data_IF_235183323889
#
_entry.id   IF_235183323889
#
_cell.length_a   1.000
_cell.length_b   1.000
_cell.length_c   1.000
_cell.angle_alpha   90.00
_cell.angle_beta   90.00
_cell.angle_gamma   90.00
#
_symmetry.space_group_name_H-M   'P 1'
#
loop_
_entity.id
_entity.type
_entity.pdbx_description
1 polymer ?
#
# COMPACT_ATOMS: atom_id res chain seq x y z
N UNK A 1 26.28 7.83 4.30
CA UNK A 1 26.04 6.96 2.46
C UNK A 1 24.95 6.21 3.09
N UNK A 2 23.49 6.54 2.46
CA UNK A 2 22.83 5.63 2.21
C UNK A 2 23.12 4.16 1.29
N UNK A 3 23.07 3.00 2.12
CA UNK A 3 24.03 2.40 1.34
C UNK A 3 22.25 1.72 0.67
N UNK A 4 21.27 1.92 0.30
CA UNK A 4 20.20 1.72 -0.66
C UNK A 4 19.96 2.58 -1.66
N UNK A 5 20.82 3.66 -1.90
CA UNK A 5 20.97 4.23 -3.20
C UNK A 5 21.67 3.66 -4.34
N UNK A 6 20.78 3.45 -5.61
CA UNK A 6 20.98 2.90 -6.69
C UNK A 6 20.99 3.96 -7.87
N UNK A 7 21.80 4.65 -8.08
CA UNK A 7 21.83 5.68 -9.39
C UNK A 7 21.26 5.19 -10.74
N UNK A 8 21.79 3.57 -11.05
CA UNK A 8 21.43 2.94 -12.12
C UNK A 8 20.47 2.57 -12.13
N UNK A 9 19.54 2.54 -10.94
CA UNK A 9 18.33 1.48 -11.06
C UNK A 9 17.35 1.87 -11.90
N UNK A 10 16.42 1.09 -12.56
CA UNK A 10 15.56 1.35 -13.26
C UNK A 10 14.24 0.85 -12.51
N UNK A 11 13.40 2.06 -12.60
CA UNK A 11 12.25 1.83 -11.71
C UNK A 11 10.97 1.04 -12.88
N UNK A 12 10.31 -0.57 -12.57
CA UNK A 12 9.68 -0.39 -13.36
C UNK A 12 8.57 -1.37 -13.02
N UNK A 13 7.17 -1.37 -13.22
CA UNK A 13 6.48 -1.68 -12.61
C UNK A 13 5.15 -0.75 -11.52
N UNK A 14 5.75 0.29 -11.61
CA UNK A 14 5.62 1.42 -11.19
C UNK A 14 3.12 1.72 -11.71
N UNK A 15 2.63 1.80 -11.07
CA UNK A 15 1.21 1.48 -11.21
C UNK A 15 0.45 2.42 -10.84
N UNK A 16 0.55 3.85 -11.57
CA UNK A 16 -0.18 5.11 -11.58
C UNK A 16 -1.62 5.13 -11.34
N UNK A 17 -1.97 6.05 -10.61
CA UNK A 17 -3.71 5.77 -10.32
C UNK A 17 -4.80 4.95 -9.79
N UNK A 18 -3.94 4.24 -9.54
CA UNK A 18 -5.31 2.81 -8.58
C UNK A 18 -5.58 3.43 -7.35
N UNK A 19 -6.99 3.13 -7.17
CA UNK A 19 -7.88 3.51 -5.82
C UNK A 19 -6.96 3.01 -4.79
N UNK A 20 -7.15 3.35 -3.73
CA UNK A 20 -6.69 2.89 -2.57
C UNK A 20 -7.56 1.55 -2.49
N UNK A 21 -7.31 0.27 -1.81
CA UNK A 21 -7.48 -1.06 -1.45
C UNK A 21 -8.86 -0.72 -0.08
N UNK A 22 -9.93 -0.92 -0.02
CA UNK A 22 -10.17 -0.89 1.40
C UNK A 22 -10.39 -2.60 1.55
N UNK A 23 -10.02 -2.27 3.08
CA UNK A 23 -10.38 -3.72 3.73
C UNK A 23 -11.67 -3.97 4.01
N UNK A 24 -12.11 -5.37 3.63
CA UNK A 24 -13.36 -5.98 5.12
C UNK A 24 -13.96 -5.28 5.85
N UNK A 25 -14.87 -5.26 6.00
CA UNK A 25 -15.50 -4.36 7.13
C UNK A 25 -16.81 -5.13 7.88
N UNK A 26 -16.67 -5.44 9.03
CA UNK A 26 -17.75 -6.18 9.67
C UNK A 26 -19.31 -5.57 9.91
N UNK A 27 -20.15 -6.33 9.32
CA UNK A 27 -21.45 -5.27 8.66
C UNK A 27 -21.68 -4.67 10.30
N UNK A 28 -22.71 -3.58 9.46
CA UNK A 28 -22.97 -2.59 11.23
C UNK A 28 -24.37 -2.87 11.33
N UNK A 29 -25.19 -3.60 11.22
CA UNK A 29 -25.66 -4.99 12.52
C UNK A 29 -25.31 -5.86 13.18
N UNK A 30 -24.55 -5.82 12.72
CA UNK A 30 -23.73 -7.14 13.54
C UNK A 30 -22.35 -6.09 14.54
N UNK A 31 -22.21 -5.03 14.17
CA UNK A 31 -20.66 -4.41 14.75
C UNK A 31 -21.12 -3.80 16.27
N UNK A 32 -22.48 -3.53 16.02
CA UNK A 32 -23.41 -2.57 16.82
C UNK A 32 -23.94 -2.75 18.22
N UNK A 33 -23.71 -3.91 18.93
CA UNK A 33 -23.99 -4.86 19.63
C UNK A 33 -22.66 -5.47 20.20
N UNK A 34 -21.98 -5.77 19.75
CA UNK A 34 -20.75 -6.28 20.51
C UNK A 34 -19.38 -5.89 19.98
N UNK A 35 -18.24 -5.92 20.61
CA UNK A 35 -16.82 -5.33 20.80
C UNK A 35 -15.81 -6.29 19.73
N UNK A 36 -16.17 -6.97 18.78
CA UNK A 36 -15.38 -7.48 17.63
C UNK A 36 -15.11 -6.68 16.93
N UNK A 37 -13.60 -6.84 16.14
CA UNK A 37 -12.80 -6.23 15.28
C UNK A 37 -13.59 -6.02 14.42
N UNK A 38 -13.86 -4.62 13.73
CA UNK A 38 -14.74 -4.01 12.97
C UNK A 38 -13.88 -3.83 11.17
N UNK A 39 -12.44 -3.51 11.23
CA UNK A 39 -11.47 -4.06 10.16
C UNK A 39 -10.86 -4.96 10.21
N UNK A 40 -11.74 -6.24 8.70
CA UNK A 40 -11.18 -7.35 8.95
C UNK A 40 -9.28 -7.88 8.18
N UNK A 41 -8.93 -6.39 8.12
CA UNK A 41 -7.55 -6.21 7.49
C UNK A 41 -7.73 -7.06 5.82
N UNK A 42 -6.69 -7.03 5.54
CA UNK A 42 -6.58 -6.99 3.76
C UNK A 42 -6.38 -9.02 3.78
N UNK A 43 -6.41 -9.37 2.47
CA UNK A 43 -5.64 -10.63 2.38
C UNK A 43 -4.39 -10.45 1.53
N UNK A 44 -3.76 -11.73 1.58
CA UNK A 44 -2.70 -11.41 1.50
C UNK A 44 -1.86 -11.46 -0.14
N UNK A 45 -3.18 -11.30 -1.19
CA UNK A 45 -3.06 -10.70 -2.63
C UNK A 45 -3.37 -8.81 -2.31
N UNK A 46 -4.63 -8.77 -1.48
CA UNK A 46 -4.84 -6.83 -1.37
C UNK A 46 -3.56 -6.60 -1.05
N UNK A 47 -3.18 -7.39 0.21
CA UNK A 47 -1.84 -6.46 0.74
C UNK A 47 -0.50 -6.42 0.20
N UNK A 48 -0.47 -7.33 -0.71
CA UNK A 48 0.77 -6.96 -1.98
C UNK A 48 0.56 -5.97 -2.96
N UNK A 49 -0.77 -6.13 -3.52
CA UNK A 49 -0.77 -5.15 -4.36
C UNK A 49 -1.17 -3.71 -3.93
N UNK A 50 -1.42 -3.99 -2.48
CA UNK A 50 -1.18 -2.06 -2.14
C UNK A 50 0.02 -1.56 -1.91
N UNK A 51 0.98 -2.84 -1.49
CA UNK A 51 2.37 -2.45 -1.19
C UNK A 51 3.15 -1.85 -2.10
N UNK A 52 2.92 -2.78 -3.17
CA UNK A 52 3.25 -1.96 -4.79
C UNK A 52 3.11 -0.52 -4.82
N UNK A 53 1.73 0.10 -4.61
CA UNK A 53 1.44 1.38 -4.66
C UNK A 53 2.60 2.04 -3.58
N UNK A 54 3.02 1.88 -3.27
CA UNK A 54 4.26 2.48 -2.24
C UNK A 54 4.96 3.17 -3.38
N UNK A 55 5.56 4.14 -3.77
CA UNK A 55 6.72 5.54 -4.69
C UNK A 55 7.70 5.04 -4.22
N UNK A 56 8.15 4.35 -3.07
CA UNK A 56 9.00 4.58 -2.84
C UNK A 56 10.22 6.28 -2.78
N UNK A 57 9.38 7.13 -2.47
CA UNK A 57 9.93 8.56 -2.80
C UNK A 57 11.35 8.89 -2.43
N UNK A 58 11.98 8.42 -2.10
CA UNK A 58 13.31 8.23 -2.03
C UNK A 58 13.65 8.61 -3.59
N UNK A 59 13.03 7.38 -4.61
CA UNK A 59 13.15 7.60 -5.68
C UNK A 59 12.82 8.39 -6.58
N UNK A 60 11.54 8.96 -6.16
CA UNK A 60 11.23 10.16 -7.00
C UNK A 60 12.49 11.48 -7.05
N UNK A 61 12.62 11.67 -5.60
CA UNK A 61 14.02 12.28 -5.03
C UNK A 61 15.05 12.50 -6.04
N UNK A 62 15.64 11.63 -7.01
CA UNK A 62 16.10 10.27 -7.41
C UNK A 62 16.68 11.13 -9.10
N UNK A 63 15.24 11.37 -9.81
CA UNK A 63 15.07 11.52 -11.05
C UNK A 63 14.91 12.64 -11.58
N UNK A 64 14.32 14.06 -10.17
CA UNK A 64 14.18 15.51 -10.76
C UNK A 64 15.92 15.86 -10.37
N UNK A 65 17.22 15.44 -10.73
CA UNK A 65 18.03 16.12 -11.05
C UNK A 65 18.77 16.29 -12.41
#
# INVERSE_FOLDING_TARGET
>A
KLKVYNKNEKITGWMPGIPREESEKLGVDERKTNNKEVNLGFTGEEAISEAERCMRCYYISMVAV
#
